data_IF_555052333637
#
_entry.id   IF_555052333637
#
_cell.length_a   1.000
_cell.length_b   1.000
_cell.length_c   1.000
_cell.angle_alpha   90.00
_cell.angle_beta   90.00
_cell.angle_gamma   90.00
#
_symmetry.space_group_name_H-M   'P 1'
#
loop_
_entity.id
_entity.type
_entity.pdbx_description
1 polymer ?
#
# COMPACT_ATOMS: atom_id res chain seq x y z
N UNK A 1 -34.51 -13.17 30.62
CA UNK A 1 -34.48 -11.89 29.80
C UNK A 1 -33.99 -11.76 28.65
N UNK A 2 -34.24 -11.84 27.93
CA UNK A 2 -33.28 -11.00 26.60
C UNK A 2 -33.59 -9.90 26.36
N UNK A 3 -32.92 -8.87 26.26
CA UNK A 3 -32.69 -7.38 25.50
C UNK A 3 -32.66 -7.61 24.17
N UNK A 4 -33.58 -7.27 23.91
CA UNK A 4 -33.59 -7.19 22.38
C UNK A 4 -32.72 -6.10 21.48
N UNK A 5 -31.60 -6.28 21.08
CA UNK A 5 -30.63 -5.83 20.43
C UNK A 5 -31.27 -4.17 19.61
N UNK A 6 -31.09 -2.71 20.37
CA UNK A 6 -31.16 -1.61 20.05
C UNK A 6 -30.96 -0.91 18.50
N UNK A 7 -32.16 -0.30 18.15
CA UNK A 7 -32.16 -0.06 16.23
C UNK A 7 -30.68 0.72 16.10
N UNK A 8 -30.35 1.62 16.79
CA UNK A 8 -29.35 2.51 16.82
C UNK A 8 -28.01 2.05 16.72
N UNK A 9 -27.57 0.27 17.86
CA UNK A 9 -26.50 -0.31 17.30
C UNK A 9 -26.84 -0.81 15.85
N UNK A 10 -27.43 -1.27 15.29
CA UNK A 10 -27.52 -2.06 13.72
C UNK A 10 -27.43 -0.56 12.60
N UNK A 11 -27.88 0.48 13.11
CA UNK A 11 -27.72 1.70 11.95
C UNK A 11 -26.60 2.29 12.25
N UNK A 12 -25.78 1.96 13.51
CA UNK A 12 -24.65 2.41 13.11
C UNK A 12 -23.37 1.60 12.96
N UNK A 13 -23.91 0.04 13.04
CA UNK A 13 -22.99 -1.01 12.22
C UNK A 13 -23.21 -1.06 11.11
N UNK A 14 -24.14 -1.12 10.17
CA UNK A 14 -24.60 -0.58 9.06
C UNK A 14 -23.31 0.37 8.00
N UNK A 15 -23.66 1.62 8.56
CA UNK A 15 -22.84 3.02 8.44
C UNK A 15 -21.59 2.70 8.49
N UNK A 16 -21.07 2.25 9.16
CA UNK A 16 -19.95 1.72 10.09
C UNK A 16 -19.01 0.55 8.18
N UNK A 17 -19.75 -0.51 8.83
CA UNK A 17 -19.91 -1.38 7.57
C UNK A 17 -19.29 -0.48 6.00
N UNK A 18 -20.22 0.20 5.59
CA UNK A 18 -20.49 0.83 4.38
C UNK A 18 -19.14 2.14 4.41
N UNK A 19 -18.74 2.67 5.32
CA UNK A 19 -17.66 3.35 5.14
C UNK A 19 -15.97 2.50 5.01
N UNK A 20 -15.79 1.54 5.57
CA UNK A 20 -15.03 0.64 5.08
C UNK A 20 -14.57 -0.07 4.25
N UNK A 21 -15.69 -0.02 3.35
CA UNK A 21 -16.28 -0.83 2.12
C UNK A 21 -15.65 0.64 0.91
N UNK A 22 -15.98 1.86 1.14
CA UNK A 22 -15.81 3.42 0.18
C UNK A 22 -14.26 3.30 0.45
N UNK A 23 -13.59 3.44 1.83
CA UNK A 23 -11.85 3.81 1.69
C UNK A 23 -11.49 2.62 1.52
N UNK A 24 -11.87 0.85 1.29
CA UNK A 24 -10.79 -0.13 1.17
C UNK A 24 -10.61 0.64 -0.33
N UNK A 25 -11.81 0.74 -1.72
CA UNK A 25 -12.13 0.83 -2.76
C UNK A 25 -11.24 2.25 -3.36
N UNK A 26 -11.02 3.01 -1.98
CA UNK A 26 -10.24 4.46 -2.79
C UNK A 26 -8.69 3.91 -3.04
N UNK A 27 -8.26 3.24 -1.63
CA UNK A 27 -6.96 3.09 -0.94
C UNK A 27 -6.69 1.54 -2.84
N UNK A 28 -7.39 0.86 -2.72
CA UNK A 28 -7.32 0.06 -3.92
C UNK A 28 -7.13 0.65 -5.46
N UNK A 29 -7.40 1.94 -5.76
CA UNK A 29 -7.44 2.50 -6.67
C UNK A 29 -6.04 3.27 -6.72
N UNK A 30 -5.57 3.59 -5.41
CA UNK A 30 -4.24 4.20 -5.61
C UNK A 30 -2.99 2.98 -5.59
N UNK A 31 -3.28 2.14 -5.17
CA UNK A 31 -1.98 1.06 -4.93
C UNK A 31 -1.68 0.61 -6.41
N UNK A 32 -3.02 0.42 -7.11
CA UNK A 32 -3.35 -0.31 -8.54
C UNK A 32 -2.63 1.60 -9.36
N UNK A 33 -2.78 2.30 -9.31
CA UNK A 33 -2.06 3.72 -10.02
C UNK A 33 -0.55 3.28 -9.65
N UNK A 34 -0.42 3.44 -8.19
CA UNK A 34 0.87 3.45 -8.32
C UNK A 34 2.21 2.66 -8.78
N UNK A 35 1.26 1.47 -8.73
CA UNK A 35 2.33 0.07 -9.68
C UNK A 35 2.45 -0.61 -10.72
N UNK A 36 1.27 -0.43 -11.54
CA UNK A 36 0.59 -0.66 -12.76
C UNK A 36 1.85 -0.36 -13.34
N UNK A 37 2.56 0.60 -13.81
CA UNK A 37 3.88 0.97 -14.83
C UNK A 37 4.68 0.09 -14.83
N UNK A 38 5.00 -1.10 -13.96
CA UNK A 38 5.36 -2.15 -14.54
C UNK A 38 5.68 -3.28 -15.45
N UNK A 39 5.08 -3.06 -16.36
CA UNK A 39 4.28 -3.87 -17.67
C UNK A 39 5.29 -3.36 -18.82
N UNK A 40 5.88 -2.14 -19.18
CA UNK A 40 5.85 -1.33 -20.52
C UNK A 40 6.73 -0.60 -21.15
N UNK A 41 8.30 -1.46 -20.06
CA UNK A 41 9.59 -1.22 -20.37
C UNK A 41 10.65 -3.02 -20.89
N UNK A 42 9.66 -2.87 -21.79
CA UNK A 42 10.63 -4.31 -22.43
C UNK A 42 11.28 -3.60 -23.94
N UNK A 43 12.67 -3.39 -23.91
CA UNK A 43 13.50 -3.45 -24.79
C UNK A 43 14.06 -2.41 -25.87
N UNK A 44 15.13 -1.73 -25.67
CA UNK A 44 15.54 -0.62 -26.63
C UNK A 44 17.67 -0.14 -26.46
N UNK A 45 18.25 -1.61 -25.99
CA UNK A 45 19.40 -1.58 -26.22
C UNK A 45 19.91 -1.58 -27.50
N UNK A 46 20.90 -0.65 -27.92
CA UNK A 46 21.54 -0.49 -29.03
C UNK A 46 23.19 -0.09 -28.55
N UNK A 47 24.11 -0.61 -28.12
CA UNK A 47 25.33 -0.87 -27.98
C UNK A 47 25.91 0.14 -29.08
N UNK A 48 26.59 1.09 -28.44
CA UNK A 48 28.15 2.17 -28.83
C UNK A 48 29.74 2.24 -28.06
N UNK A 49 30.46 1.74 -28.96
CA UNK A 49 31.54 1.21 -28.35
C UNK A 49 32.53 3.18 -27.91
N UNK A 50 33.33 3.35 -27.37
CA UNK A 50 33.64 4.76 -26.79
C UNK A 50 35.01 5.61 -27.36
N UNK A 51 34.90 6.70 -27.18
CA UNK A 51 36.45 7.37 -27.22
C UNK A 51 37.06 8.10 -25.75
N UNK A 52 38.13 8.00 -25.39
CA UNK A 52 38.67 8.10 -24.26
C UNK A 52 38.77 9.59 -24.01
N UNK A 53 38.78 9.83 -22.51
CA UNK A 53 39.27 11.00 -21.34
C UNK A 53 38.57 12.12 -20.89
N UNK A 54 37.62 12.82 -20.16
CA UNK A 54 38.16 13.67 -19.50
C UNK A 54 37.68 13.26 -18.63
N UNK A 55 38.00 14.09 -17.00
CA UNK A 55 37.27 14.02 -15.58
C UNK A 55 35.82 14.76 -15.37
N UNK A 56 34.71 13.63 -15.42
CA UNK A 56 33.59 14.44 -14.54
C UNK A 56 33.22 13.08 -13.22
N UNK A 57 33.67 13.52 -12.28
CA UNK A 57 33.24 12.22 -11.46
C UNK A 57 31.61 12.66 -10.43
N UNK A 58 30.57 12.48 -10.98
CA UNK A 58 29.31 13.21 -11.22
C UNK A 58 28.54 12.36 -11.53
N UNK A 59 28.49 11.68 -12.76
CA UNK A 59 27.16 11.03 -13.41
C UNK A 59 27.06 9.16 -12.83
N UNK A 60 28.23 8.74 -12.34
CA UNK A 60 28.28 7.66 -11.90
C UNK A 60 27.02 7.11 -10.79
N UNK A 61 26.82 8.27 -9.75
CA UNK A 61 26.08 8.10 -8.43
C UNK A 61 24.37 8.14 -8.99
N UNK A 62 24.73 8.79 -9.97
CA UNK A 62 22.66 8.83 -10.11
C UNK A 62 22.31 7.42 -11.10
N UNK A 63 23.55 6.67 -11.68
CA UNK A 63 22.93 5.61 -12.48
C UNK A 63 23.03 4.41 -11.63
N UNK A 64 24.02 4.51 -10.99
CA UNK A 64 24.20 3.43 -9.62
C UNK A 64 23.10 3.29 -8.87
N UNK A 65 21.78 4.68 -8.35
CA UNK A 65 20.89 4.96 -7.82
C UNK A 65 20.10 4.21 -8.69
N UNK A 66 19.62 5.11 -10.05
CA UNK A 66 18.57 4.54 -10.54
C UNK A 66 18.52 3.05 -11.23
N UNK A 67 19.69 2.06 -11.04
CA UNK A 67 19.78 0.72 -11.12
C UNK A 67 19.42 0.12 -10.01
N UNK A 68 19.63 0.37 -8.89
CA UNK A 68 19.76 0.05 -7.64
C UNK A 68 18.18 -0.02 -7.29
N UNK A 69 17.95 1.39 -7.56
CA UNK A 69 16.21 1.23 -7.24
C UNK A 69 15.22 0.90 -8.44
N UNK A 70 15.30 0.38 -9.08
CA UNK A 70 14.73 -0.51 -10.53
C UNK A 70 14.88 -2.22 -9.67
N UNK A 71 15.98 -2.04 -9.20
CA UNK A 71 15.94 -3.92 -8.67
C UNK A 71 14.98 -3.74 -7.57
N UNK A 72 15.13 -2.95 -6.44
CA UNK A 72 14.30 -2.89 -5.47
C UNK A 72 12.79 -2.59 -5.84
N UNK A 73 12.51 -1.64 -6.83
CA UNK A 73 11.12 -1.82 -7.19
C UNK A 73 10.63 -3.28 -7.81
N UNK A 74 11.03 -3.86 -8.74
CA UNK A 74 11.15 -5.16 -9.39
C UNK A 74 10.42 -6.27 -8.27
N UNK A 75 11.40 -6.30 -7.00
CA UNK A 75 11.43 -6.92 -5.99
C UNK A 75 9.65 -6.48 -5.01
N UNK A 76 10.02 -5.14 -4.71
CA UNK A 76 8.67 -5.18 -4.10
C UNK A 76 7.58 -4.38 -4.58
N UNK A 77 7.65 -4.15 -5.52
CA UNK A 77 6.52 -4.11 -6.66
C UNK A 77 4.84 -5.15 -6.48
N UNK A 78 5.26 -6.49 -5.89
CA UNK A 78 4.07 -7.40 -6.20
C UNK A 78 3.78 -7.38 -4.45
N UNK A 79 4.41 -6.53 -3.72
CA UNK A 79 3.72 -6.61 -1.84
C UNK A 79 2.91 -5.83 -2.25
N UNK A 80 2.71 -4.28 -3.35
CA UNK A 80 2.00 -3.09 -3.45
C UNK A 80 0.66 -4.12 -3.89
N UNK A 81 1.01 -5.01 -5.27
CA UNK A 81 0.28 -5.45 -5.99
C UNK A 81 -1.22 -6.47 -5.06
N UNK A 82 -0.43 -6.96 -4.08
CA UNK A 82 -1.02 -7.84 -3.25
C UNK A 82 -1.39 -6.95 -2.15
N UNK A 83 -1.17 -5.97 -1.32
CA UNK A 83 -2.13 -4.78 -1.00
C UNK A 83 -3.60 -4.53 -1.11
N UNK A 84 -3.16 -4.07 -2.85
CA UNK A 84 -4.37 -3.70 -3.15
C UNK A 84 -5.47 -4.87 -3.67
N UNK A 85 -4.96 -6.29 -3.84
CA UNK A 85 -5.98 -6.94 -3.70
C UNK A 85 -6.31 -7.76 -2.87
N UNK A 86 -5.52 -7.43 -1.47
CA UNK A 86 -6.19 -7.55 -0.34
C UNK A 86 -7.29 -6.37 0.18
N UNK A 87 -6.82 -5.29 -0.34
CA UNK A 87 -7.93 -3.60 -0.28
C UNK A 87 -9.41 -4.09 -0.84
N UNK A 88 -9.12 -5.07 -2.28
CA UNK A 88 -10.49 -5.13 -3.14
C UNK A 88 -11.75 -5.95 -2.53
N UNK A 89 -10.41 -7.32 -1.65
CA UNK A 89 -11.10 -8.05 -0.95
C UNK A 89 -12.10 -7.83 0.06
N UNK A 90 -11.60 -6.79 0.61
CA UNK A 90 -12.14 -6.29 2.03
C UNK A 90 -13.22 -5.45 1.50
N UNK A 91 -13.00 -4.73 0.14
CA UNK A 91 -14.42 -3.81 0.07
C UNK A 91 -15.24 -4.73 -0.64
N UNK A 92 -15.05 -5.64 -1.37
CA UNK A 92 -16.07 -6.77 -1.98
C UNK A 92 -16.77 -7.62 -0.73
N UNK A 93 -16.40 -7.96 0.00
CA UNK A 93 -16.77 -8.67 1.32
C UNK A 93 -17.22 -7.65 2.03
N UNK A 94 -17.64 -6.89 2.59
CA UNK A 94 -17.97 -5.70 3.37
C UNK A 94 -19.37 -5.34 2.19
N UNK A 95 -19.13 -5.33 0.80
CA UNK A 95 -20.68 -5.48 0.22
C UNK A 95 -21.17 -6.38 0.10
N UNK A 96 -20.74 -7.56 0.50
CA UNK A 96 -21.05 -9.13 0.33
C UNK A 96 -22.02 -9.53 1.69
N UNK A 97 -21.66 -8.61 3.14
CA UNK A 97 -21.52 -8.90 4.36
C UNK A 97 -21.02 -10.17 4.69
N UNK A 98 -19.60 -10.21 4.16
CA UNK A 98 -19.46 -11.50 4.61
C UNK A 98 -18.09 -11.36 5.23
N UNK A 99 -18.24 -11.63 6.80
CA UNK A 99 -17.50 -11.23 7.90
C UNK A 99 -16.32 -11.88 7.83
N UNK A 100 -15.79 -13.31 7.02
CA UNK A 100 -14.98 -14.25 7.00
C UNK A 100 -13.88 -13.34 6.21
N UNK A 101 -14.24 -13.55 5.29
CA UNK A 101 -14.05 -12.83 4.19
C UNK A 101 -13.43 -11.40 4.43
N UNK A 102 -14.23 -10.59 4.89
CA UNK A 102 -13.29 -9.46 5.86
C UNK A 102 -12.21 -9.77 6.74
N UNK A 103 -12.03 -10.26 7.40
CA UNK A 103 -11.38 -10.80 8.59
C UNK A 103 -10.05 -11.58 7.85
N UNK A 104 -10.36 -12.20 6.81
CA UNK A 104 -9.15 -12.56 5.64
C UNK A 104 -8.36 -11.41 5.01
N UNK A 105 -9.36 -10.81 4.29
CA UNK A 105 -8.81 -9.76 3.52
C UNK A 105 -7.56 -8.46 4.40
N UNK A 106 -8.24 -8.46 6.02
CA UNK A 106 -7.45 -7.28 6.96
C UNK A 106 -6.23 -8.39 6.93
N UNK A 107 -6.36 -9.52 7.22
CA UNK A 107 -4.88 -9.98 7.74
C UNK A 107 -4.01 -10.17 6.49
N UNK A 108 -4.92 -10.82 5.46
CA UNK A 108 -3.61 -10.34 3.96
C UNK A 108 -2.96 -8.94 3.65
N UNK A 109 -3.84 -7.91 4.49
CA UNK A 109 -3.46 -6.83 4.27
C UNK A 109 -2.37 -6.38 5.24
N UNK A 110 -2.39 -6.90 6.61
CA UNK A 110 -1.35 -6.90 7.53
C UNK A 110 0.00 -7.71 7.30
N UNK A 111 -0.22 -9.00 6.48
CA UNK A 111 1.41 -9.93 6.32
C UNK A 111 1.40 -9.01 4.84
N UNK A 112 1.10 -8.81 4.25
CA UNK A 112 1.81 -8.05 2.84
C UNK A 112 2.54 -7.13 3.34
N UNK A 113 2.53 -6.40 4.33
CA UNK A 113 2.76 -4.52 4.49
C UNK A 113 4.19 -5.16 5.76
N UNK A 114 3.27 -5.85 6.95
CA UNK A 114 4.25 -5.91 8.02
C UNK A 114 5.30 -6.95 7.74
N UNK A 115 5.03 -7.94 7.17
CA UNK A 115 6.02 -8.45 7.15
C UNK A 115 6.29 -8.68 5.41
N UNK A 116 5.93 -8.40 4.86
CA UNK A 116 6.11 -8.77 3.28
C UNK A 116 6.85 -7.38 2.90
N UNK A 117 6.38 -6.41 2.66
CA UNK A 117 7.01 -5.46 2.34
C UNK A 117 8.58 -4.76 3.16
N UNK A 118 7.63 -5.04 4.51
CA UNK A 118 8.84 -4.99 5.38
C UNK A 118 10.24 -5.52 5.39
N UNK A 119 10.03 -6.53 4.93
CA UNK A 119 11.04 -7.36 4.77
C UNK A 119 12.31 -6.91 3.60
N UNK A 120 11.38 -5.87 2.56
CA UNK A 120 12.28 -5.28 1.19
C UNK A 120 12.82 -4.38 1.46
N UNK A 121 12.92 -3.68 2.97
CA UNK A 121 13.09 -2.68 3.87
C UNK A 121 14.66 -2.61 4.37
N UNK A 122 15.75 -1.91 4.26
CA UNK A 122 15.28 -0.64 3.62
C UNK A 122 15.31 -0.38 2.28
N UNK A 123 14.95 0.38 1.70
CA UNK A 123 15.04 1.21 -0.16
C UNK A 123 16.80 1.57 -0.04
N UNK A 124 16.79 1.54 -1.18
CA UNK A 124 18.76 2.54 -1.57
C UNK A 124 18.31 3.94 -1.70
N UNK A 125 17.26 4.64 -1.12
CA UNK A 125 17.10 5.85 -1.02
C UNK A 125 16.79 5.45 0.57
N UNK A 126 17.33 6.16 1.54
CA UNK A 126 16.49 6.48 2.95
C UNK A 126 15.11 7.40 3.20
N UNK A 127 15.06 8.36 1.91
CA UNK A 127 13.35 8.72 1.77
C UNK A 127 12.70 8.66 1.86
N UNK A 128 13.08 7.29 0.97
CA UNK A 128 11.31 6.48 0.38
C UNK A 128 11.44 5.82 1.56
N UNK A 129 12.49 4.72 1.80
CA UNK A 129 12.52 4.18 3.12
C UNK A 129 11.78 4.86 4.15
N UNK A 130 11.93 5.68 4.79
CA UNK A 130 10.81 6.65 6.09
C UNK A 130 9.38 6.79 5.20
N UNK A 131 9.24 7.21 4.57
CA UNK A 131 7.67 7.30 3.71
C UNK A 131 7.16 5.92 3.84
N UNK A 132 7.99 4.55 3.24
CA UNK A 132 7.14 3.37 3.22
C UNK A 132 6.92 2.88 4.68
N UNK A 133 8.23 3.17 5.58
CA UNK A 133 7.48 2.75 7.20
C UNK A 133 6.67 3.46 7.51
N UNK A 134 6.33 4.90 7.71
CA UNK A 134 4.99 5.54 8.24
C UNK A 134 4.15 4.54 7.32
N UNK A 135 4.02 4.82 6.03
CA UNK A 135 2.97 3.47 5.53
C UNK A 135 2.40 2.72 6.11
N UNK A 136 3.65 1.74 6.21
CA UNK A 136 3.60 0.50 6.64
C UNK A 136 2.84 0.25 8.45
N UNK A 137 2.96 1.17 8.81
CA UNK A 137 3.07 1.85 10.19
C UNK A 137 1.34 2.48 10.25
N UNK A 138 1.02 3.15 9.80
CA UNK A 138 0.28 3.49 9.23
C UNK A 138 -1.10 2.17 8.73
N UNK A 139 -0.76 1.15 7.82
CA UNK A 139 -1.43 0.06 7.24
C UNK A 139 -1.71 -0.62 8.48
N UNK A 140 -0.70 -1.24 9.59
CA UNK A 140 -1.04 -2.09 10.37
C UNK A 140 -1.59 -2.00 11.31
N UNK A 141 -1.82 -0.33 11.66
CA UNK A 141 -3.04 -0.25 12.69
C UNK A 141 -3.98 -0.13 12.16
N UNK A 142 -4.15 0.42 10.60
CA UNK A 142 -5.60 0.10 10.15
C UNK A 142 -6.10 -1.28 10.19
N UNK A 143 -5.08 -2.48 9.56
CA UNK A 143 -5.28 -3.96 9.39
C UNK A 143 -5.71 -4.15 11.30
N UNK A 144 -5.03 -4.23 12.29
CA UNK A 144 -5.64 -4.58 13.21
C UNK A 144 -7.18 -3.67 14.03
N UNK A 145 -7.51 -2.32 13.68
CA UNK A 145 -8.31 -1.94 13.49
C UNK A 145 -9.68 -2.56 13.31
N UNK A 146 -9.24 -2.92 11.60
CA UNK A 146 -10.39 -3.69 10.81
C UNK A 146 -10.29 -5.20 11.57
N UNK A 147 -9.36 -5.81 12.19
CA UNK A 147 -9.90 -7.48 12.61
C UNK A 147 -10.82 -7.03 13.90
N UNK A 148 -10.12 -6.13 14.60
CA UNK A 148 -11.06 -5.78 16.16
C UNK A 148 -12.77 -5.65 15.66
N UNK A 149 -13.00 -5.22 14.53
CA UNK A 149 -13.82 -4.39 13.58
C UNK A 149 -14.60 -5.91 13.48
N UNK A 150 -14.12 -6.78 13.18
CA UNK A 150 -14.78 -8.30 12.52
C UNK A 150 -15.72 -8.96 13.66
N UNK A 151 -15.06 -8.44 15.00
CA UNK A 151 -15.40 -9.32 16.06
C UNK A 151 -16.25 -8.12 16.97
N UNK A 152 -16.10 -6.94 17.54
CA UNK A 152 -16.99 -5.63 18.01
C UNK A 152 -17.84 -5.23 17.47
N UNK A 153 -17.83 -5.25 16.21
CA UNK A 153 -18.56 -4.19 15.22
C UNK A 153 -18.84 -2.80 16.05
N UNK A 154 -17.53 -2.06 16.24
CA UNK A 154 -17.25 -1.06 17.19
C UNK A 154 -17.53 0.20 16.50
N UNK A 155 -18.15 1.27 16.17
CA UNK A 155 -17.95 2.00 14.95
C UNK A 155 -16.38 2.87 15.48
N UNK A 156 -16.03 2.92 16.46
CA UNK A 156 -14.68 3.19 16.48
C UNK A 156 -13.42 2.94 15.65
N UNK A 157 -13.92 1.25 15.79
CA UNK A 157 -12.71 0.39 15.23
C UNK A 157 -12.62 0.46 13.62
N UNK A 158 -13.94 0.80 12.94
CA UNK A 158 -14.26 1.40 11.54
C UNK A 158 -13.68 2.48 11.09
N UNK A 159 -13.72 3.77 11.87
CA UNK A 159 -12.80 5.22 11.74
C UNK A 159 -11.63 4.90 12.48
N UNK A 160 -10.76 4.39 12.88
CA UNK A 160 -9.31 4.31 13.41
C UNK A 160 -9.04 3.70 11.62
N UNK A 161 -9.70 2.45 11.30
CA UNK A 161 -9.48 1.47 9.96
C UNK A 161 -9.36 2.73 8.53
N UNK A 162 -10.47 3.85 8.89
CA UNK A 162 -10.43 4.50 7.76
C UNK A 162 -9.18 6.03 7.64
N UNK A 163 -9.05 6.13 8.70
CA UNK A 163 -8.68 7.10 9.08
C UNK A 163 -6.63 7.25 8.84
N UNK A 164 -6.44 5.94 9.54
CA UNK A 164 -4.95 5.34 9.47
C UNK A 164 -4.75 4.55 7.84
N UNK A 165 -6.17 4.21 7.20
CA UNK A 165 -5.21 3.84 6.01
C UNK A 165 -5.67 4.80 5.17
N UNK A 166 -6.42 5.72 5.71
CA UNK A 166 -6.23 7.06 4.29
C UNK A 166 -4.59 7.61 4.68
N UNK A 167 -3.97 7.86 5.74
CA UNK A 167 -2.79 8.61 6.17
C UNK A 167 -1.83 7.87 5.13
N UNK A 168 -2.25 6.16 5.40
CA UNK A 168 -0.97 5.07 4.26
C UNK A 168 -1.12 5.94 3.12
N UNK A 169 -2.17 6.01 2.53
CA UNK A 169 -2.44 6.52 0.86
C UNK A 169 -1.13 7.72 0.71
N UNK A 170 -1.56 8.78 1.77
CA UNK A 170 -0.96 10.06 1.51
C UNK A 170 0.35 9.75 1.53
N UNK A 171 1.53 8.42 2.63
CA UNK A 171 2.55 8.54 2.95
C UNK A 171 3.16 7.32 1.13
N UNK A 172 2.02 6.69 0.73
CA UNK A 172 2.60 5.93 -0.69
C UNK A 172 2.76 6.85 -1.69
N UNK A 173 1.44 8.13 -1.62
CA UNK A 173 1.64 8.69 -3.00
C UNK A 173 2.79 9.63 -2.92
N UNK A 174 3.09 9.90 -1.73
CA UNK A 174 4.69 10.85 -1.16
C UNK A 174 5.65 9.41 -1.83
N UNK A 175 5.92 8.64 -1.77
CA UNK A 175 6.86 7.10 -1.72
C UNK A 175 6.71 7.44 -3.27
N UNK A 176 5.63 7.15 -3.83
CA UNK A 176 5.91 7.02 -5.36
C UNK A 176 6.77 8.58 -6.17
N UNK A 177 6.42 9.80 -5.30
CA UNK A 177 6.74 10.95 -5.94
C UNK A 177 8.44 10.74 -5.63
N UNK A 178 8.97 10.26 -5.15
CA UNK A 178 10.53 9.86 -4.74
C UNK A 178 10.77 8.77 -5.43
N UNK A 179 10.31 7.43 -5.44
CA UNK A 179 10.38 6.87 -6.48
C UNK A 179 11.04 7.24 -7.98
N UNK A 180 9.64 7.68 -8.53
CA UNK A 180 9.95 8.49 -9.68
C UNK A 180 10.52 9.27 -9.91
N UNK A 181 10.80 9.90 -8.85
CA UNK A 181 11.98 10.94 -9.15
C UNK A 181 13.57 10.64 -9.22
N UNK A 182 14.17 9.01 -8.43
CA UNK A 182 14.82 8.50 -8.39
C UNK A 182 14.97 7.66 -9.79
N UNK A 183 14.04 7.02 -10.40
CA UNK A 183 14.18 6.67 -11.87
C UNK A 183 14.40 7.79 -12.95
N UNK A 184 13.98 9.02 -12.44
CA UNK A 184 13.74 9.92 -13.53
C UNK A 184 12.42 9.56 -14.25
N UNK A 185 11.49 9.22 -13.86
CA UNK A 185 10.51 9.16 -14.49
C UNK A 185 9.52 10.44 -14.01
N UNK A 186 8.42 11.14 -14.75
CA UNK A 186 7.84 12.91 -14.46
C UNK A 186 6.58 12.73 -15.08
#
# INVERSE_FOLDING_TARGET
MASAPQPRRRRAAVVASVALGVVAAVALAVFVIAFVDMGRHTDGGVVASPPPSTTTTTTTSTSALTEAMWGWELRAGDHFKESARALEQVSAAVDANDQAAVRTGCQRLHDTNAIGLQADLPTPDPVLTAELQRMIDDINTAAHACLRFTDTRHPEDATTYQEYLTRAIDHLTTAKQILNEDLGQR
#
